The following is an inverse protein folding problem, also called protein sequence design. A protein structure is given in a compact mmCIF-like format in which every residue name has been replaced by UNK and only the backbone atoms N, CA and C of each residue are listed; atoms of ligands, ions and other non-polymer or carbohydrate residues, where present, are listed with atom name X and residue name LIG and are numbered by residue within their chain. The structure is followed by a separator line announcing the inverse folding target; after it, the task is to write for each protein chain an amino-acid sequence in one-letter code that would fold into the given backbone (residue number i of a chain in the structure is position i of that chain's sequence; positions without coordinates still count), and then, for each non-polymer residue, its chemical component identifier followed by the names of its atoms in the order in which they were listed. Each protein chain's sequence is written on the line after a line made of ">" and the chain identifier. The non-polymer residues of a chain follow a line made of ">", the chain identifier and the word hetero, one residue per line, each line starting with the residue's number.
data_IF_539080390941
#
_entry.id   IF_539080390941
#
_cell.length_a   1.000
_cell.length_b   1.000
_cell.length_c   1.000
_cell.angle_alpha   90.00
_cell.angle_beta   90.00
_cell.angle_gamma   90.00
#
_symmetry.space_group_name_H-M   'P 1'
#
loop_
_entity.id
_entity.type
_entity.pdbx_description
1 polymer ?
#
# COMPACT_ATOMS: atom_id res chain seq x y z
N UNK A 1 49.04 -7.00 -16.20
CA UNK A 1 47.83 -7.48 -16.59
C UNK A 1 46.53 -7.68 -15.64
N UNK A 2 45.73 -6.01 -15.31
CA UNK A 2 44.62 -6.43 -14.44
C UNK A 2 43.65 -6.29 -15.21
N UNK A 3 42.68 -7.48 -15.16
CA UNK A 3 41.25 -7.28 -15.52
C UNK A 3 40.31 -6.15 -14.76
N UNK A 4 39.60 -5.23 -15.50
CA UNK A 4 38.67 -4.61 -14.79
C UNK A 4 37.51 -5.19 -15.18
N UNK A 5 36.19 -5.89 -13.92
CA UNK A 5 35.28 -5.92 -13.83
C UNK A 5 34.27 -4.74 -14.91
N UNK A 6 33.23 -5.78 -15.77
CA UNK A 6 32.12 -5.02 -16.07
C UNK A 6 31.58 -4.35 -15.17
N UNK A 7 30.72 -3.26 -15.75
CA UNK A 7 29.72 -2.67 -15.20
C UNK A 7 28.13 -3.11 -15.63
N UNK A 8 27.88 -3.80 -14.82
CA UNK A 8 25.82 -4.30 -15.29
C UNK A 8 25.28 -2.96 -15.60
N UNK A 9 24.89 -2.91 -16.63
CA UNK A 9 23.69 -1.99 -16.97
C UNK A 9 22.41 -2.70 -16.75
N UNK A 10 21.83 -1.72 -15.72
CA UNK A 10 20.57 -2.05 -15.23
C UNK A 10 19.58 -1.86 -16.38
N UNK A 11 18.56 -2.51 -17.14
CA UNK A 11 17.64 -2.20 -17.73
C UNK A 11 16.31 -1.44 -17.26
N UNK A 12 16.06 -0.54 -17.33
CA UNK A 12 14.74 0.09 -17.14
C UNK A 12 13.61 0.35 -18.20
N UNK A 13 12.67 -0.48 -18.22
CA UNK A 13 11.39 -0.27 -18.86
C UNK A 13 10.28 0.03 -17.57
N UNK A 14 9.20 1.02 -17.98
CA UNK A 14 8.57 1.54 -16.79
C UNK A 14 7.33 0.63 -16.92
N UNK A 15 7.27 -0.81 -15.97
CA UNK A 15 6.19 -1.14 -15.62
C UNK A 15 6.56 -1.34 -14.73
N UNK A 16 5.72 -1.01 -13.38
CA UNK A 16 5.87 -1.53 -11.86
C UNK A 16 5.89 -2.45 -11.09
N UNK A 17 6.81 -3.42 -11.70
CA UNK A 17 7.51 -5.15 -11.65
C UNK A 17 8.07 -5.04 -10.26
N UNK A 18 8.05 -5.51 -9.03
CA UNK A 18 8.84 -5.33 -8.00
C UNK A 18 9.82 -6.73 -8.00
N UNK A 19 11.62 -6.60 -8.62
CA UNK A 19 11.66 -8.22 -8.60
C UNK A 19 12.06 -8.28 -6.72
N UNK A 20 11.82 -9.64 -6.63
CA UNK A 20 12.29 -10.08 -5.99
C UNK A 20 13.72 -10.95 -5.53
N UNK A 21 14.87 -10.78 -5.68
CA UNK A 21 15.55 -11.72 -5.72
C UNK A 21 15.73 -12.72 -4.64
N UNK A 22 14.84 -13.86 -4.37
CA UNK A 22 15.44 -15.42 -4.06
C UNK A 22 16.70 -15.52 -4.74
N UNK A 23 17.22 -16.25 -4.42
CA UNK A 23 19.10 -16.99 -4.62
C UNK A 23 18.23 -17.41 -5.27
N UNK A 24 18.25 -17.85 -6.88
CA UNK A 24 18.16 -18.85 -7.85
C UNK A 24 17.25 -18.35 -9.13
N UNK A 25 15.99 -17.78 -8.46
CA UNK A 25 15.21 -17.32 -9.64
C UNK A 25 14.64 -15.71 -9.12
N UNK A 26 14.21 -14.82 -10.22
CA UNK A 26 14.03 -13.76 -10.18
C UNK A 26 12.46 -13.92 -10.57
N UNK A 27 11.78 -14.36 -9.52
CA UNK A 27 9.82 -13.63 -9.86
C UNK A 27 9.64 -12.31 -9.72
N UNK A 28 8.63 -11.83 -10.73
CA UNK A 28 8.64 -10.91 -10.70
C UNK A 28 7.04 -11.29 -10.38
N UNK A 29 6.82 -10.43 -9.02
CA UNK A 29 5.52 -10.71 -8.34
C UNK A 29 4.73 -9.38 -8.43
N UNK A 30 3.45 -9.01 -9.30
CA UNK A 30 2.57 -7.86 -9.59
C UNK A 30 1.35 -8.39 -8.43
N UNK A 31 1.76 -7.86 -7.27
CA UNK A 31 0.94 -7.75 -5.85
C UNK A 31 0.00 -7.00 -6.42
N UNK A 32 -0.43 -5.68 -7.31
CA UNK A 32 -1.47 -5.18 -7.37
C UNK A 32 -2.60 -5.93 -8.41
N UNK A 33 -2.38 -6.80 -9.22
CA UNK A 33 -3.05 -7.93 -10.02
C UNK A 33 -4.10 -8.31 -9.09
N UNK A 34 -3.84 -8.32 -7.75
CA UNK A 34 -5.66 -8.47 -6.68
C UNK A 34 -5.87 -7.58 -6.08
N UNK A 35 -6.83 -7.80 -5.57
CA UNK A 35 -7.42 -6.90 -4.90
C UNK A 35 -7.21 -6.76 -3.58
N UNK A 36 -7.29 -5.76 -2.52
CA UNK A 36 -6.78 -5.42 -1.01
C UNK A 36 -8.20 -6.77 -0.42
N UNK A 37 -9.10 -7.04 -1.08
CA UNK A 37 -10.29 -8.04 -0.12
C UNK A 37 -9.54 -9.26 -0.60
N UNK A 38 -8.95 -9.65 -1.60
CA UNK A 38 -8.83 -10.93 -1.35
C UNK A 38 -7.54 -11.66 -0.47
N UNK A 39 -6.43 -10.07 -0.47
CA UNK A 39 -5.77 -10.57 0.76
C UNK A 39 -6.24 -10.83 2.14
N UNK A 40 -7.70 -10.59 2.14
CA UNK A 40 -8.59 -10.80 3.78
C UNK A 40 -8.39 -12.04 4.13
N UNK A 41 -8.35 -12.71 2.87
CA UNK A 41 -7.91 -14.54 3.35
C UNK A 41 -6.71 -14.94 3.77
N UNK A 42 -5.58 -14.01 3.15
CA UNK A 42 -4.27 -14.78 3.32
C UNK A 42 -3.56 -13.75 5.01
N UNK A 43 -4.03 -12.66 5.10
CA UNK A 43 -3.62 -12.28 6.41
C UNK A 43 -4.47 -12.00 7.32
N UNK A 44 -4.07 -12.21 8.69
CA UNK A 44 -4.62 -11.28 10.03
C UNK A 44 -5.42 -10.57 9.67
N UNK A 45 -6.30 -9.96 10.32
CA UNK A 45 -7.22 -8.38 10.41
C UNK A 45 -6.39 -7.59 10.62
N UNK A 46 -5.18 -7.71 11.23
CA UNK A 46 -4.31 -6.96 12.30
C UNK A 46 -3.37 -6.03 10.97
N UNK A 47 -3.24 -6.59 10.04
CA UNK A 47 -2.39 -6.37 8.77
C UNK A 47 -3.17 -5.31 7.78
N UNK A 48 -4.32 -4.84 8.21
CA UNK A 48 -5.76 -3.96 7.31
C UNK A 48 -5.21 -2.56 8.23
N UNK A 49 -5.12 -1.62 7.62
CA UNK A 49 -4.97 0.21 7.76
C UNK A 49 -6.42 0.35 8.37
N UNK A 50 -6.44 1.60 9.28
CA UNK A 50 -7.81 1.75 9.28
C UNK A 50 -8.58 3.06 8.39
N UNK A 51 -9.63 2.39 7.95
CA UNK A 51 -10.65 2.40 6.92
C UNK A 51 -10.63 4.21 6.89
N UNK A 52 -10.12 4.93 8.29
CA UNK A 52 -10.03 6.66 8.05
C UNK A 52 -8.60 7.19 7.16
N UNK A 53 -7.82 6.58 6.65
CA UNK A 53 -6.80 5.87 6.12
C UNK A 53 -7.20 5.75 4.83
N UNK A 54 -7.75 6.29 3.59
CA UNK A 54 -8.90 6.12 2.29
C UNK A 54 -7.74 7.17 0.53
N UNK A 55 -7.82 6.34 -0.04
CA UNK A 55 -8.02 7.16 -1.29
C UNK A 55 -9.09 8.60 -1.00
N UNK A 56 -8.09 9.86 -1.88
CA UNK A 56 -8.43 11.08 -1.38
C UNK A 56 -8.60 11.38 -2.67
N UNK A 57 -8.82 10.60 -3.61
CA UNK A 57 -9.53 10.90 -5.15
C UNK A 57 -10.22 9.38 -5.97
N UNK A 58 -10.76 9.58 -6.93
CA UNK A 58 -11.35 8.44 -7.27
C UNK A 58 -11.33 8.39 -9.14
N UNK A 59 -11.49 7.69 -9.63
CA UNK A 59 -11.00 6.41 -9.75
C UNK A 59 -9.14 6.38 -9.29
N UNK A 60 -8.92 6.17 -8.22
CA UNK A 60 -7.46 5.97 -7.46
C UNK A 60 -6.92 4.45 -8.42
N UNK A 61 -5.87 4.15 -9.08
CA UNK A 61 -5.14 3.44 -9.55
C UNK A 61 -5.11 2.50 -8.37
N UNK A 62 -4.89 1.22 -8.43
CA UNK A 62 -4.15 -0.13 -7.71
C UNK A 62 -2.95 0.14 -7.43
N UNK A 63 -2.40 0.30 -6.09
CA UNK A 63 -0.66 0.51 -6.34
C UNK A 63 -0.59 -1.06 -5.44
N UNK A 64 0.84 -1.42 -5.70
CA UNK A 64 1.43 -2.16 -4.43
C UNK A 64 3.07 -1.73 -4.69
N UNK A 65 3.84 -1.79 -3.71
CA UNK A 65 4.92 -1.46 -3.64
C UNK A 65 5.65 -1.62 -2.10
N UNK A 66 7.18 -2.02 -1.91
CA UNK A 66 8.05 -1.85 -0.86
C UNK A 66 7.87 -1.04 -0.21
N UNK A 67 7.56 -0.64 1.31
CA UNK A 67 7.37 0.55 2.19
C UNK A 67 8.68 0.91 2.22
N UNK A 68 8.59 2.33 1.86
CA UNK A 68 9.57 3.16 2.38
C UNK A 68 8.90 3.92 3.65
N UNK A 69 9.45 3.68 4.89
CA UNK A 69 8.77 4.23 6.33
C UNK A 69 9.60 5.36 6.91
N UNK A 70 8.58 6.13 6.90
CA UNK A 70 9.13 7.81 7.39
C UNK A 70 7.88 8.11 9.05
N UNK A 71 8.50 8.38 9.50
CA UNK A 71 8.14 9.27 11.22
C UNK A 71 8.57 10.61 10.36
N UNK A 72 7.29 11.64 10.69
CA UNK A 72 6.87 13.03 10.70
C UNK A 72 6.63 13.38 12.30
N UNK A 73 7.49 14.45 12.88
CA UNK A 73 6.95 14.33 14.43
C UNK A 73 5.61 15.61 14.03
N UNK A 74 4.44 15.67 15.31
CA UNK A 74 4.00 16.55 15.43
C UNK A 74 3.82 17.86 14.86
N UNK A 75 3.03 18.54 14.31
CA UNK A 75 3.35 19.82 13.17
C UNK A 75 4.73 19.82 12.02
N UNK A 76 5.95 18.86 11.65
CA UNK A 76 6.37 19.03 10.88
C UNK A 76 6.12 17.57 9.48
N UNK A 77 6.56 18.36 8.53
CA UNK A 77 6.82 17.20 7.27
C UNK A 77 8.63 17.14 6.22
N UNK A 78 9.49 17.81 7.67
CA UNK A 78 10.89 17.61 6.53
C UNK A 78 11.03 16.50 6.51
N UNK A 79 10.46 15.45 7.11
CA UNK A 79 11.57 13.74 6.39
C UNK A 79 10.51 13.61 5.79
N UNK A 80 9.32 13.46 5.46
CA UNK A 80 8.81 13.02 3.73
C UNK A 80 9.62 13.89 3.15
N UNK A 81 9.58 14.91 3.10
CA UNK A 81 10.21 15.43 1.87
C UNK A 81 12.06 14.90 1.68
N UNK A 82 12.52 14.25 3.06
CA UNK A 82 13.63 13.96 2.95
C UNK A 82 13.44 12.46 2.13
N UNK A 83 12.55 12.03 2.49
CA UNK A 83 12.55 10.39 1.81
C UNK A 83 12.23 10.27 0.40
N UNK A 84 11.25 11.16 -0.21
CA UNK A 84 10.98 11.50 -1.57
C UNK A 84 12.74 11.24 -2.08
N UNK A 85 13.38 12.02 -2.11
CA UNK A 85 14.74 11.90 -2.63
C UNK A 85 15.84 10.53 -1.94
N UNK A 86 15.26 9.51 -1.38
CA UNK A 86 16.01 8.41 -0.92
C UNK A 86 15.50 7.20 -0.85
N UNK A 87 14.02 7.37 -0.90
CA UNK A 87 13.37 6.23 -1.61
C UNK A 87 13.75 5.43 -3.30
N UNK A 88 13.31 4.52 -3.58
CA UNK A 88 13.72 4.04 -4.70
C UNK A 88 12.19 4.20 -5.30
N UNK A 89 12.72 3.49 -6.92
CA UNK A 89 11.62 3.75 -7.51
C UNK A 89 10.85 2.64 -7.43
N UNK A 90 9.15 2.44 -7.74
CA UNK A 90 8.62 1.33 -7.21
C UNK A 90 8.13 1.41 -5.13
N UNK A 91 8.93 2.06 -4.79
CA UNK A 91 8.12 2.28 -3.51
C UNK A 91 7.17 3.09 -3.25
N UNK A 92 6.85 2.24 -2.00
CA UNK A 92 5.56 3.30 -1.58
C UNK A 92 5.76 4.01 -0.25
N UNK A 93 5.89 5.32 0.44
CA UNK A 93 5.86 5.86 1.39
C UNK A 93 5.02 5.83 2.29
N UNK A 94 5.37 5.46 3.22
CA UNK A 94 4.65 4.92 4.41
C UNK A 94 4.55 6.14 5.53
N UNK A 95 3.89 6.82 5.88
CA UNK A 95 4.35 8.02 6.72
C UNK A 95 3.60 7.80 8.39
N UNK A 96 3.89 7.70 9.43
CA UNK A 96 3.69 8.08 10.63
C UNK A 96 3.40 9.74 10.54
N UNK A 97 2.31 10.57 10.83
CA UNK A 97 2.01 11.68 11.16
C UNK A 97 0.97 12.43 12.00
N UNK A 98 0.65 13.36 11.88
CA UNK A 98 -0.51 14.24 12.32
C UNK A 98 -1.53 14.63 11.54
N UNK A 99 -2.78 14.96 12.40
CA UNK A 99 -3.97 15.47 11.19
C UNK A 99 -4.14 16.98 11.43
N UNK A 100 -3.44 17.52 12.21
CA UNK A 100 -3.35 18.89 12.39
C UNK A 100 -2.56 20.06 11.21
N UNK A 101 -1.65 19.01 10.71
CA UNK A 101 -1.12 19.75 9.54
C UNK A 101 -0.36 18.71 8.14
N UNK A 102 -1.06 19.55 6.76
CA UNK A 102 -0.46 19.14 6.23
C UNK A 102 1.13 18.11 5.44
N UNK A 103 1.46 17.26 5.58
CA UNK A 103 2.33 16.72 5.47
C UNK A 103 3.32 16.71 4.04
N UNK A 104 2.30 16.92 2.71
CA UNK A 104 2.53 16.66 1.14
C UNK A 104 1.19 17.99 0.85
N UNK A 105 1.91 18.08 -0.36
CA UNK A 105 1.11 18.61 -1.42
C UNK A 105 1.15 18.38 -3.02
N UNK A 106 0.87 18.95 -3.76
CA UNK A 106 1.04 18.92 -5.51
C UNK A 106 3.04 19.06 -5.90
N UNK A 107 3.19 19.89 -5.40
CA UNK A 107 4.89 19.72 -5.71
C UNK A 107 5.73 18.70 -5.25
N UNK A 108 5.36 18.11 -3.98
CA UNK A 108 6.11 17.25 -2.87
C UNK A 108 5.61 15.35 -4.19
N UNK A 109 4.03 15.49 -4.41
CA UNK A 109 3.57 14.46 -4.94
C UNK A 109 4.27 14.72 -6.29
N UNK A 110 4.45 15.62 -7.10
CA UNK A 110 4.70 15.81 -8.45
C UNK A 110 6.05 15.48 -8.53
N UNK A 111 7.08 16.10 -7.38
CA UNK A 111 8.17 15.41 -7.50
C UNK A 111 8.54 13.97 -7.19
N UNK A 112 7.47 13.18 -6.24
CA UNK A 112 7.87 11.62 -5.92
C UNK A 112 7.64 10.84 -7.34
N UNK A 113 6.37 11.48 -8.01
CA UNK A 113 6.01 10.76 -9.08
C UNK A 113 7.04 10.90 -10.39
N UNK A 114 7.75 12.12 -10.40
CA UNK A 114 8.46 12.07 -11.41
C UNK A 114 9.64 11.21 -10.87
N UNK A 115 10.37 10.81 -10.14
CA UNK A 115 11.27 9.99 -9.01
C UNK A 115 11.01 8.46 -8.98
N UNK A 116 9.42 8.36 -9.55
CA UNK A 116 8.90 6.72 -9.70
C UNK A 116 8.40 5.97 -8.19
N UNK A 117 8.28 7.07 -7.40
CA UNK A 117 7.32 6.32 -6.35
C UNK A 117 5.93 6.21 -6.60
N UNK A 118 5.82 4.86 -5.86
CA UNK A 118 4.19 4.33 -6.33
C UNK A 118 3.01 5.30 -5.80
N UNK A 119 3.53 5.27 -4.56
CA UNK A 119 2.40 6.50 -4.07
C UNK A 119 2.82 6.42 -2.47
N UNK A 120 1.71 7.58 -1.89
CA UNK A 120 2.26 7.75 -0.86
C UNK A 120 0.66 7.06 0.62
N UNK A 121 1.16 6.19 1.49
CA UNK A 121 0.28 6.32 2.42
C UNK A 121 0.17 6.93 3.53
N UNK A 122 -0.35 7.76 4.21
CA UNK A 122 -0.27 9.34 5.40
C UNK A 122 -0.92 9.04 6.11
N UNK A 123 -0.86 8.10 7.05
CA UNK A 123 -1.56 8.14 8.64
C UNK A 123 -1.28 10.33 9.59
N UNK A 124 -2.16 10.72 8.81
CA UNK A 124 -2.12 12.36 8.34
C UNK A 124 -2.58 12.76 7.31
N UNK A 125 -2.91 14.21 7.12
CA UNK A 125 -3.66 14.80 5.86
C UNK A 125 -2.42 15.55 5.28
N UNK A 126 -2.82 15.80 3.93
CA UNK A 126 -2.32 16.27 3.13
C UNK A 126 -2.97 17.51 2.54
N UNK A 127 -2.27 18.17 1.57
CA UNK A 127 -2.71 19.44 0.84
C UNK A 127 -3.00 19.55 -0.94
N UNK A 128 -3.38 20.34 -1.67
CA UNK A 128 -3.38 20.65 -2.84
C UNK A 128 -3.97 19.46 -3.60
N UNK A 129 -5.35 18.85 -3.18
CA UNK A 129 -5.80 17.94 -3.28
C UNK A 129 -6.10 17.82 -4.98
N UNK A 130 -6.72 18.68 -5.40
CA UNK A 130 -6.92 18.98 -7.21
C UNK A 130 -5.80 18.61 -7.75
N UNK A 131 -4.71 19.42 -7.35
CA UNK A 131 -3.27 18.96 -8.39
C UNK A 131 -2.66 17.30 -8.42
N UNK A 132 -3.21 16.97 -6.95
CA UNK A 132 -2.40 15.49 -6.56
C UNK A 132 -3.75 14.59 -7.84
N UNK A 133 -5.11 14.80 -7.81
CA UNK A 133 -5.66 13.66 -8.90
C UNK A 133 -5.37 14.35 -9.59
N UNK A 134 -5.25 15.50 -10.43
CA UNK A 134 -5.43 15.89 -11.93
C UNK A 134 -3.70 14.84 -12.35
N UNK A 135 -2.87 15.27 -11.60
CA UNK A 135 -1.28 14.84 -11.81
C UNK A 135 -1.63 12.79 -11.69
N UNK A 136 -2.38 12.62 -11.26
CA UNK A 136 -2.78 11.01 -11.23
C UNK A 136 -2.23 10.25 -10.08
N UNK A 137 -1.38 11.00 -9.14
CA UNK A 137 -0.84 10.42 -8.53
C UNK A 137 -1.30 9.69 -6.85
N UNK A 138 -1.56 8.39 -6.61
CA UNK A 138 -2.00 7.76 -5.85
C UNK A 138 -1.60 8.53 -4.39
N UNK A 139 -2.29 8.95 -3.98
CA UNK A 139 -2.08 8.87 -2.33
C UNK A 139 -3.55 8.61 -1.43
N UNK A 140 -3.04 7.68 0.16
CA UNK A 140 -4.31 7.47 0.99
C UNK A 140 -3.90 8.08 2.11
N UNK A 141 -4.85 8.82 2.60
CA UNK A 141 -4.88 10.01 3.56
C UNK A 141 -6.15 9.51 4.22
N UNK A 142 -5.84 10.44 6.39
CA UNK A 142 -7.01 10.78 6.50
C UNK A 142 -7.77 11.87 6.09
N UNK A 143 -7.21 12.46 5.19
CA UNK A 143 -7.49 13.75 5.04
C UNK A 143 -7.35 15.43 4.13
N UNK A 144 -7.93 16.28 4.06
CA UNK A 144 -7.10 17.38 3.50
C UNK A 144 -7.04 18.36 4.57
N UNK A 145 -5.64 19.49 4.26
CA UNK A 145 -6.30 20.34 4.89
C UNK A 145 -5.10 21.53 4.70
N UNK A 146 -5.44 23.05 4.27
CA UNK A 146 -4.29 23.81 3.86
C UNK A 146 -3.72 24.19 4.80
N UNK A 147 -3.08 24.37 6.12
CA UNK A 147 -2.57 24.25 6.40
C UNK A 147 -1.02 23.88 6.91
N UNK A 148 0.28 23.67 5.93
CA UNK A 148 1.23 23.15 6.05
C UNK A 148 1.75 22.94 7.63
N UNK A 149 2.72 22.00 7.83
CA UNK A 149 3.62 21.44 9.04
C UNK A 149 5.24 22.59 8.63
N UNK A 150 5.75 22.24 9.41
CA UNK A 150 7.47 22.99 9.87
C UNK A 150 8.49 21.81 8.85
N UNK A 151 9.32 22.59 8.57
CA UNK A 151 10.99 21.55 8.42
C UNK A 151 11.79 21.85 9.65
N UNK A 152 11.44 21.48 10.77
CA UNK A 152 12.56 21.74 12.02
C UNK A 152 12.98 20.50 13.00
N UNK A 153 11.81 18.84 12.41
CA UNK A 153 12.49 18.35 13.09
C UNK A 153 13.13 17.53 11.85
N UNK A 154 14.30 16.29 12.60
CA UNK A 154 15.19 15.42 12.11
C UNK A 154 14.79 13.87 12.83
N UNK A 155 14.38 13.18 11.87
CA UNK A 155 14.32 11.23 12.55
C UNK A 155 14.70 10.83 11.93
N UNK A 156 15.15 9.81 12.03
CA UNK A 156 15.41 8.17 11.34
C UNK A 156 14.22 7.86 10.61
N UNK A 157 14.88 7.94 9.09
CA UNK A 157 14.10 7.40 7.58
C UNK A 157 14.05 5.40 7.75
N UNK A 158 13.31 5.14 7.29
CA UNK A 158 13.30 3.75 6.77
C UNK A 158 13.16 2.98 8.46
N UNK A 159 12.54 3.00 9.58
CA UNK A 159 12.66 2.25 10.64
C UNK A 159 10.95 2.11 10.60
N UNK A 160 10.39 0.99 11.85
CA UNK A 160 9.09 0.34 11.66
C UNK A 160 8.57 2.30 12.34
N UNK A 161 7.18 1.91 11.87
CA UNK A 161 6.36 3.06 11.83
C UNK A 161 4.90 2.70 12.58
N UNK A 162 3.88 3.27 12.98
CA UNK A 162 2.54 3.20 13.47
C UNK A 162 2.01 3.58 11.70
N UNK A 163 1.20 2.87 11.15
CA UNK A 163 0.05 3.38 9.99
C UNK A 163 -1.24 2.96 10.23
N UNK A 164 -2.03 4.11 10.63
CA UNK A 164 -3.74 3.42 10.30
C UNK A 164 -4.01 1.96 11.71
N UNK A 165 -2.68 1.77 12.98
CA UNK A 165 -2.97 1.19 13.93
C UNK A 165 -2.01 -0.42 13.37
N UNK A 166 -1.41 0.10 12.16
CA UNK A 166 -0.82 -1.37 11.73
C UNK A 166 0.74 -0.90 11.94
N UNK A 167 1.68 -1.79 12.36
CA UNK A 167 3.38 -1.69 12.46
C UNK A 167 3.62 -1.90 11.21
N UNK A 168 4.39 -1.05 10.26
CA UNK A 168 4.77 -1.27 8.87
C UNK A 168 6.44 -1.32 9.18
N UNK A 169 7.20 -2.24 8.83
CA UNK A 169 8.18 -2.88 8.62
C UNK A 169 9.15 -2.07 7.18
N UNK A 170 10.04 -1.65 7.08
CA UNK A 170 10.87 -0.94 6.12
C UNK A 170 10.79 -2.57 4.97
N UNK A 171 10.33 -2.20 3.77
CA UNK A 171 10.39 -3.59 2.74
C UNK A 171 9.20 -4.50 2.92
N UNK A 172 8.08 -4.08 3.66
CA UNK A 172 6.79 -4.96 4.02
C UNK A 172 6.02 -4.65 2.03
N UNK A 173 5.39 -5.12 2.05
CA UNK A 173 4.66 -4.95 0.55
C UNK A 173 3.32 -4.12 0.96
N UNK A 174 3.60 -3.04 0.70
CA UNK A 174 1.65 -2.32 0.34
C UNK A 174 0.79 -2.93 -0.99
N UNK A 175 -0.54 -3.01 -0.30
CA UNK A 175 -1.50 -3.32 -1.42
C UNK A 175 -2.32 -2.26 -1.22
N UNK A 176 -2.70 -1.50 -1.93
CA UNK A 176 -3.64 -0.09 -1.38
C UNK A 176 -4.60 -0.01 -2.90
N UNK A 177 -6.20 0.18 -2.86
CA UNK A 177 -7.09 0.48 -3.78
C UNK A 177 -8.19 0.80 -3.25
N UNK A 178 -9.38 1.48 -3.88
CA UNK A 178 -10.20 1.87 -3.30
C UNK A 178 -11.06 1.48 -2.27
N UNK A 179 -10.59 -0.43 -2.29
CA UNK A 179 -11.26 -0.36 -0.53
C UNK A 179 -10.55 -0.94 0.76
N UNK A 180 -9.43 -0.17 0.50
CA UNK A 180 -8.32 0.29 1.51
C UNK A 180 -6.80 -0.37 1.36
N UNK A 181 -6.20 -0.34 2.69
CA UNK A 181 -5.25 -1.14 2.42
C UNK A 181 -4.35 -2.14 3.61
N UNK A 182 -3.75 -3.47 2.50
CA UNK A 182 -3.10 -4.42 3.24
C UNK A 182 -1.67 -4.11 3.45
N UNK A 183 -0.99 -4.75 4.64
CA UNK A 183 0.35 -4.61 4.42
C UNK A 183 0.89 -6.41 4.88
N UNK A 184 1.65 -6.25 3.96
CA UNK A 184 1.87 -8.02 3.91
C UNK A 184 3.33 -7.64 4.15
N UNK A 185 3.74 -8.74 5.18
CA UNK A 185 4.61 -8.82 5.49
C UNK A 185 5.77 -9.64 4.98
N UNK A 186 7.28 -8.35 4.52
CA UNK A 186 7.81 -9.13 3.40
C UNK A 186 8.17 -10.89 3.45
N UNK A 187 8.29 -10.86 4.60
CA UNK A 187 8.69 -12.77 5.03
C UNK A 187 7.54 -13.45 4.82
N UNK A 188 6.56 -13.60 4.72
CA UNK A 188 5.38 -14.15 4.00
C UNK A 188 5.06 -13.58 2.48
N UNK A 189 5.21 -12.71 1.84
CA UNK A 189 4.42 -11.83 0.77
C UNK A 189 4.24 -12.94 -0.63
N UNK A 190 5.53 -13.55 -0.72
CA UNK A 190 4.70 -14.17 -1.78
C UNK A 190 3.84 -15.76 -1.44
N UNK A 191 3.77 -16.27 -0.53
CA UNK A 191 2.84 -16.60 0.09
C UNK A 191 1.16 -16.61 0.16
N UNK A 192 1.16 -15.14 1.02
CA UNK A 192 0.19 -14.37 0.76
C UNK A 192 -0.33 -13.92 -0.55
N UNK A 193 -0.07 -13.79 -1.35
CA UNK A 193 -0.20 -13.55 -2.87
C UNK A 193 -0.40 -14.96 -3.59
N UNK A 194 0.25 -15.86 -3.05
CA UNK A 194 -0.48 -17.15 -3.82
C UNK A 194 -1.95 -17.41 -3.35
N UNK A 195 -2.31 -17.15 -1.71
CA UNK A 195 -3.22 -17.63 -1.33
C UNK A 195 -4.75 -16.46 -2.09
N UNK A 196 -4.02 -15.27 -1.61
CA UNK A 196 -4.86 -14.41 -2.77
C UNK A 196 -5.42 -14.54 -3.88
N UNK A 197 -4.26 -15.06 -4.69
CA UNK A 197 -4.73 -15.16 -6.12
C UNK A 197 -5.52 -16.12 -6.25
N UNK A 198 -5.25 -17.27 -5.41
CA UNK A 198 -6.07 -18.43 -5.67
C UNK A 198 -7.79 -18.50 -4.88
N UNK A 199 -7.62 -17.03 -4.34
CA UNK A 199 -9.22 -16.57 -3.96
C UNK A 199 -9.78 -15.97 -5.16
N UNK A 200 -9.33 -15.24 -5.68
CA UNK A 200 -9.69 -14.50 -6.79
C UNK A 200 -9.97 -14.95 -8.14
N UNK A 201 -9.07 -16.13 -8.39
CA UNK A 201 -9.56 -17.19 -9.27
C UNK A 201 -10.66 -17.98 -9.25
N UNK A 202 -10.95 -18.44 -7.99
CA UNK A 202 -12.39 -19.35 -7.33
C UNK A 202 -12.83 -18.33 -7.38
N UNK A 203 -13.38 -17.30 -7.34
CA UNK A 203 -14.61 -16.28 -7.68
C UNK A 203 -14.62 -15.99 -8.86
N UNK A 204 -13.83 -15.54 -9.68
CA UNK A 204 -14.13 -15.22 -10.48
C UNK A 204 -14.75 -16.38 -11.88
N UNK A 205 -14.28 -17.88 -10.98
CA UNK A 205 -14.67 -19.51 -11.39
C UNK A 205 -16.08 -19.48 -11.54
N UNK A 206 -16.81 -18.65 -10.68
CA UNK A 206 -18.39 -19.04 -10.27
C UNK A 206 -19.31 -18.15 -11.01
N UNK A 207 -20.28 -18.50 -11.82
CA UNK A 207 -21.36 -18.21 -11.46
C UNK A 207 -22.06 -17.32 -10.24
N UNK A 208 -23.02 -16.20 -10.27
CA UNK A 208 -23.71 -15.42 -9.65
C UNK A 208 -25.06 -16.39 -8.89
N UNK A 209 -25.44 -17.60 -9.78
CA UNK A 209 -26.26 -18.58 -9.19
C UNK A 209 -25.98 -19.98 -8.68
N UNK A 210 -24.42 -19.81 -8.85
CA UNK A 210 -23.76 -21.16 -7.94
C UNK A 210 -23.63 -20.49 -6.97
N UNK A 211 -22.71 -18.87 -6.89
CA UNK A 211 -22.48 -18.45 -5.61
C UNK A 211 -23.51 -18.65 -4.55
N UNK A 212 -24.37 -18.07 -5.34
CA UNK A 212 -25.88 -17.92 -4.22
C UNK A 212 -25.96 -19.04 -3.80
N UNK A 213 -26.56 -20.52 -4.74
CA UNK A 213 -27.14 -21.69 -3.40
C UNK A 213 -25.71 -22.32 -2.45
N UNK A 214 -24.62 -21.87 -2.88
CA UNK A 214 -23.62 -22.45 -2.23
C UNK A 214 -23.71 -21.45 -0.61
N UNK A 215 -23.82 -20.17 -0.88
CA UNK A 215 -23.85 -19.03 -0.04
C UNK A 215 -25.09 -19.40 1.08
N UNK A 216 -26.25 -19.64 0.17
CA UNK A 216 -27.96 -20.00 0.80
C UNK A 216 -27.58 -21.21 2.02
N UNK A 217 -26.71 -22.64 1.31
CA UNK A 217 -26.47 -23.67 2.12
C UNK A 217 -25.91 -23.38 3.82
N UNK A 218 -24.85 -22.55 3.36
CA UNK A 218 -24.12 -22.48 4.46
C UNK A 218 -24.15 -21.98 5.47
N UNK A 219 -25.19 -20.32 4.61
CA UNK A 219 -25.71 -19.44 5.89
C UNK A 219 -27.45 -19.94 6.54
N UNK A 220 -27.60 -21.29 6.22
CA UNK A 220 -28.53 -21.86 6.91
C UNK A 220 -28.37 -22.87 7.36
N UNK A 221 -26.74 -23.36 7.27
CA UNK A 221 -26.69 -24.35 8.18
C UNK A 221 -25.52 -23.88 9.49
N UNK A 222 -25.18 -22.76 9.05
CA UNK A 222 -24.78 -21.58 10.10
C UNK A 222 -25.78 -21.29 11.31
N UNK A 223 -26.76 -20.72 11.21
CA UNK A 223 -28.33 -20.58 11.69
C UNK A 223 -28.82 -22.09 12.56
N UNK A 224 -29.06 -22.80 11.88
CA UNK A 224 -29.23 -24.06 12.35
C UNK A 224 -28.15 -24.62 13.47
N UNK A 225 -27.08 -24.07 13.01
CA UNK A 225 -26.08 -25.14 14.40
C UNK A 225 -26.08 -24.29 15.17
N UNK A 226 -26.35 -22.69 15.14
CA UNK A 226 -26.38 -21.16 16.49
C UNK A 226 -27.82 -21.50 16.80
N UNK A 227 -29.32 -22.19 16.86
CA UNK A 227 -30.33 -22.34 17.20
C UNK A 227 -31.00 -21.01 16.57
N UNK A 228 -30.83 -20.93 15.72
CA UNK A 228 -31.86 -19.86 14.81
C UNK A 228 -33.35 -20.40 14.44
N UNK A 229 -34.21 -19.98 14.84
CA UNK A 229 -35.36 -20.40 13.86
C UNK A 229 -36.57 -19.40 14.15
N UNK A 230 -37.11 -18.94 12.66
CA UNK A 230 -37.77 -18.28 11.81
C UNK A 230 -39.19 -18.29 12.53
N UNK A 231 -39.52 -17.83 13.30
CA UNK A 231 -40.93 -17.54 14.28
C UNK A 231 -42.04 -16.76 13.31
#
# INVERSE_FOLDING_TARGET
>A
MLSTPQSEQGCYSGDSLICYVIRENVMTIDFSSVSTCEYADALPREQFMDYAIHSLWQPVPKISGPAFTVKCQPGDHLMLHAAIYRANPGDIIVVEADDQFAVSGGNVCAIAQRRGIAGFVVDGVIRDLAEVREMGFPVFARGVIPKPGAKKCVDPLNQPVNCGGVTVHPGDIIVADEEGIAVVPQASAAEAFEIAKKRADKDSSMTLDEWQAKHHDNVEAILSKLGFSDT
#
